data_IF_214665588724
#
_entry.id   IF_214665588724
#
_cell.length_a   1.000
_cell.length_b   1.000
_cell.length_c   1.000
_cell.angle_alpha   90.00
_cell.angle_beta   90.00
_cell.angle_gamma   90.00
#
_symmetry.space_group_name_H-M   'P 1'
#
loop_
_entity.id
_entity.type
_entity.pdbx_description
1 polymer ?
#
# COMPACT_ATOMS: atom_id res chain seq x y z
N UNK A 1 -3.65 -9.83 10.51
CA UNK A 1 -3.84 -8.53 10.56
C UNK A 1 -4.25 -7.97 11.63
N UNK A 2 -3.79 -6.84 12.23
CA UNK A 2 -3.80 -6.01 12.90
C UNK A 2 -4.19 -4.70 12.16
N UNK A 3 -5.18 -4.14 12.58
CA UNK A 3 -5.52 -2.66 12.00
C UNK A 3 -4.83 -1.74 12.60
N UNK A 4 -4.53 -0.22 11.90
CA UNK A 4 -3.30 0.64 11.95
C UNK A 4 -4.04 1.60 11.63
N UNK A 5 -4.21 2.62 12.27
CA UNK A 5 -4.99 4.27 12.25
C UNK A 5 -3.74 5.14 11.17
N UNK A 6 -4.20 5.55 10.03
CA UNK A 6 -3.76 5.70 9.14
C UNK A 6 -3.26 7.72 9.61
N UNK A 7 -3.90 8.29 10.45
CA UNK A 7 -3.54 9.55 11.30
C UNK A 7 -2.21 9.48 11.64
N UNK A 8 -1.91 8.01 12.34
CA UNK A 8 -0.27 7.89 13.16
C UNK A 8 0.78 8.37 11.88
N UNK A 9 0.24 8.10 10.67
CA UNK A 9 0.87 8.81 9.24
C UNK A 9 1.23 9.93 8.33
N UNK A 10 0.14 10.73 9.24
CA UNK A 10 -0.23 11.78 8.64
C UNK A 10 -1.41 11.42 7.11
N UNK A 11 -1.95 10.37 6.87
CA UNK A 11 -2.41 9.74 5.45
C UNK A 11 -3.90 10.13 6.68
N UNK A 12 -4.69 10.10 5.29
CA UNK A 12 -6.44 10.16 5.26
C UNK A 12 -7.08 9.22 6.07
N UNK A 13 -7.67 9.09 6.71
CA UNK A 13 -8.45 8.38 7.55
C UNK A 13 -9.25 6.85 6.53
N UNK A 14 -9.62 7.57 5.21
CA UNK A 14 -9.98 6.38 4.52
C UNK A 14 -9.10 5.58 3.33
N UNK A 15 -7.40 5.51 4.26
CA UNK A 15 -6.42 4.65 3.50
C UNK A 15 -6.60 3.47 4.88
N UNK A 16 -6.80 2.53 4.48
CA UNK A 16 -6.88 1.39 5.24
C UNK A 16 -5.52 0.66 5.55
N UNK A 17 -4.78 0.66 6.53
CA UNK A 17 -3.69 -0.03 7.21
C UNK A 17 -3.78 -1.26 7.88
N UNK A 18 -3.11 -2.22 7.77
CA UNK A 18 -2.70 -3.59 8.48
C UNK A 18 -1.44 -3.79 8.95
N UNK A 19 -0.73 -4.14 9.93
CA UNK A 19 0.33 -4.98 10.47
C UNK A 19 0.16 -6.13 9.44
N UNK A 20 1.18 -6.49 9.30
CA UNK A 20 1.16 -8.19 8.72
C UNK A 20 3.06 -8.01 9.04
N UNK A 21 2.79 -9.30 10.02
CA UNK A 21 4.21 -9.61 10.73
C UNK A 21 5.18 -8.27 10.81
N UNK A 22 6.10 -7.75 10.20
CA UNK A 22 6.86 -7.01 10.25
C UNK A 22 6.80 -5.94 9.09
N UNK A 23 5.97 -5.96 8.44
CA UNK A 23 5.46 -5.06 7.63
C UNK A 23 4.24 -4.08 7.78
N UNK A 24 4.40 -3.33 7.21
CA UNK A 24 2.42 -2.67 6.83
C UNK A 24 2.19 -2.64 5.64
N UNK A 25 1.26 -3.04 5.16
CA UNK A 25 0.36 -3.25 4.12
C UNK A 25 -1.20 -2.45 3.80
N UNK A 26 -0.53 -1.56 2.71
CA UNK A 26 -1.78 -0.96 2.36
C UNK A 26 -2.80 -1.86 1.75
N UNK A 27 -4.08 -1.33 2.71
CA UNK A 27 -5.10 -2.38 1.80
C UNK A 27 -6.33 -1.54 1.45
N UNK A 28 -6.21 -2.41 -0.35
CA UNK A 28 -7.20 -1.79 -1.53
C UNK A 28 -7.98 -2.97 -1.65
N UNK A 29 -8.96 -3.70 -1.44
CA UNK A 29 -10.29 -4.16 -1.78
C UNK A 29 -10.93 -3.50 -2.32
N UNK A 30 -11.50 -3.78 -3.44
CA UNK A 30 -11.83 -3.54 -4.86
C UNK A 30 -12.25 -4.22 -5.88
N UNK A 31 -13.51 -4.48 -6.65
CA UNK A 31 -13.59 -5.16 -7.96
C UNK A 31 -12.33 -4.38 -9.29
N UNK A 32 -12.59 -3.26 -9.15
CA UNK A 32 -11.60 -2.53 -10.29
C UNK A 32 -9.69 -2.67 -10.23
N UNK A 33 -9.93 -2.44 -11.32
CA UNK A 33 -7.94 -2.81 -11.76
C UNK A 33 -7.39 -1.51 -10.98
N UNK A 34 -6.10 -2.27 -10.27
CA UNK A 34 -5.59 -0.68 -9.84
C UNK A 34 -4.64 -0.18 -10.82
N UNK A 35 -4.53 0.94 -11.31
CA UNK A 35 -3.82 2.08 -12.63
C UNK A 35 -2.97 2.81 -12.45
N UNK A 36 -2.20 3.24 -12.91
CA UNK A 36 -0.87 4.12 -12.52
C UNK A 36 -1.40 5.56 -11.62
N UNK A 37 -2.50 6.17 -11.35
CA UNK A 37 -3.07 7.14 -10.65
C UNK A 37 -2.79 6.52 -9.06
N UNK A 38 -3.53 5.05 -8.92
CA UNK A 38 -3.34 4.08 -7.53
C UNK A 38 -2.32 4.08 -7.14
N UNK A 39 -1.19 3.36 -7.95
CA UNK A 39 0.17 3.48 -8.05
C UNK A 39 0.82 4.71 -7.50
N UNK A 40 0.98 5.83 -8.11
CA UNK A 40 1.57 6.99 -7.51
C UNK A 40 0.95 7.25 -6.08
N UNK A 41 -0.46 7.00 -5.48
CA UNK A 41 -1.09 7.18 -4.09
C UNK A 41 -0.49 6.54 -3.61
N UNK A 42 0.12 5.16 -3.78
CA UNK A 42 0.41 3.99 -2.72
C UNK A 42 1.93 4.34 -2.88
N UNK A 43 2.60 4.72 -3.80
CA UNK A 43 3.63 4.80 -3.41
C UNK A 43 3.78 6.19 -2.41
N UNK A 44 3.41 7.31 -2.68
CA UNK A 44 3.18 8.41 -1.76
C UNK A 44 2.65 7.83 -0.21
N UNK A 45 1.95 7.13 0.00
CA UNK A 45 1.44 6.52 1.50
C UNK A 45 2.92 5.68 2.09
N UNK A 46 3.36 4.81 1.19
CA UNK A 46 4.19 3.85 1.44
C UNK A 46 5.03 4.53 2.10
N UNK A 47 5.91 6.20 1.56
CA UNK A 47 6.93 6.98 1.69
C UNK A 47 6.14 7.61 3.18
N UNK A 48 5.25 8.01 2.97
CA UNK A 48 4.69 8.73 4.33
C UNK A 48 5.25 7.48 5.24
N UNK A 49 4.77 6.81 5.66
CA UNK A 49 5.00 5.50 6.39
C UNK A 49 6.23 5.00 6.92
N UNK A 50 7.05 5.00 6.06
CA UNK A 50 8.38 4.61 5.83
C UNK A 50 9.63 5.77 6.58
N UNK A 51 8.98 7.41 6.32
CA UNK A 51 9.40 8.48 7.21
C UNK A 51 9.43 8.15 8.74
N UNK A 52 8.17 7.75 9.15
CA UNK A 52 7.97 7.63 10.31
C UNK A 52 8.25 6.41 11.19
N UNK A 53 8.44 4.96 10.47
CA UNK A 53 8.86 3.40 10.90
C UNK A 53 9.71 3.05 9.65
N UNK A 54 10.40 2.72 10.15
CA UNK A 54 11.51 1.91 9.07
C UNK A 54 11.40 0.69 9.07
N UNK A 55 9.62 0.65 8.64
CA UNK A 55 9.65 -1.14 7.73
C UNK A 55 9.34 -1.26 6.84
N UNK A 56 9.07 -2.03 5.91
CA UNK A 56 8.74 -2.55 4.65
C UNK A 56 7.00 -2.36 4.75
N UNK A 57 6.60 -1.80 3.57
CA UNK A 57 5.43 -1.42 3.29
C UNK A 57 5.00 -2.26 1.94
N UNK A 58 4.02 -2.93 1.99
CA UNK A 58 3.57 -3.60 0.90
C UNK A 58 1.96 -3.41 0.47
N UNK A 59 1.46 -3.97 -0.55
CA UNK A 59 0.31 -3.74 -1.07
C UNK A 59 -0.27 -4.77 -1.08
N UNK A 60 -2.15 -4.82 -0.07
CA UNK A 60 -2.63 -6.18 -0.04
C UNK A 60 -3.82 -5.94 -1.25
N UNK A 61 -4.01 -6.29 -1.15
CA UNK A 61 -5.24 -6.02 -3.04
C UNK A 61 -5.68 -7.51 -4.00
N UNK A 62 -7.39 -7.45 -3.12
CA UNK A 62 -7.77 -8.44 -4.39
C UNK A 62 -8.10 -8.06 -6.33
N UNK A 63 -7.85 -6.60 -6.03
CA UNK A 63 -7.61 -6.08 -7.09
C UNK A 63 -6.80 -6.34 -8.26
N UNK A 64 -7.17 -6.73 -9.55
CA UNK A 64 -6.62 -6.97 -10.63
C UNK A 64 -5.68 -5.63 -10.72
N UNK A 65 -4.11 -5.79 -10.89
CA UNK A 65 -3.16 -4.49 -11.46
C UNK A 65 -2.46 -4.57 -12.60
N UNK A 66 -2.76 -2.89 -13.13
CA UNK A 66 -1.93 -3.18 -14.11
C UNK A 66 -0.49 -3.51 -14.52
N UNK A 67 0.39 -4.01 -15.59
CA UNK A 67 1.84 -4.31 -15.93
C UNK A 67 2.35 -3.46 -15.35
N UNK A 68 1.90 -2.36 -15.98
CA UNK A 68 3.13 -1.15 -15.85
C UNK A 68 2.95 -0.47 -14.38
N UNK A 69 1.51 -0.44 -13.53
CA UNK A 69 1.23 -0.61 -12.37
C UNK A 69 2.60 -1.50 -11.05
N UNK A 70 2.62 -2.41 -11.32
CA UNK A 70 3.38 -3.41 -11.07
C UNK A 70 4.73 -3.02 -11.11
N UNK A 71 5.08 -3.16 -12.10
CA UNK A 71 6.39 -2.15 -12.93
C UNK A 71 7.33 -1.26 -11.89
N UNK A 72 5.78 -0.01 -11.41
CA UNK A 72 6.40 1.24 -11.30
C UNK A 72 5.86 0.72 -9.13
N UNK A 73 5.06 0.06 -9.08
CA UNK A 73 5.35 -0.51 -7.27
C UNK A 73 6.68 -1.11 -6.99
N UNK A 74 6.74 -2.15 -7.49
CA UNK A 74 8.48 -3.09 -7.64
C UNK A 74 9.33 -2.08 -7.34
N UNK A 75 9.55 -1.15 -8.65
CA UNK A 75 10.66 -0.50 -8.82
C UNK A 75 10.52 0.65 -7.35
N UNK A 76 9.65 0.92 -6.45
CA UNK A 76 9.94 1.73 -5.37
C UNK A 76 9.70 0.48 -3.95
N UNK A 77 9.91 -0.64 -4.29
CA UNK A 77 10.10 -1.44 -3.06
C UNK A 77 8.69 -1.87 -2.86
N UNK A 78 7.28 -2.25 -3.65
CA UNK A 78 6.44 -2.23 -2.63
C UNK A 78 5.89 -3.78 -3.42
N UNK A 79 6.25 -4.41 -2.63
CA UNK A 79 5.45 -6.07 -2.83
C UNK A 79 3.91 -5.72 -3.15
N UNK A 80 3.51 -6.83 -4.47
CA UNK A 80 1.76 -7.19 -4.25
C UNK A 80 1.65 -8.21 -3.91
N UNK A 81 0.97 -8.34 -2.75
CA UNK A 81 0.08 -9.43 -2.38
C UNK A 81 -1.20 -9.63 -2.74
N UNK A 82 -1.30 -10.94 -2.71
CA UNK A 82 -3.37 -11.01 -2.71
C UNK A 82 -3.73 -11.14 -1.34
N UNK A 83 -5.05 -10.44 -1.42
CA UNK A 83 -5.54 -10.51 -0.39
C UNK A 83 -6.16 -11.93 0.07
#
# INVERSE_FOLDING_TARGET
MQKIEPHLYGLSARTNLVQIDNSIGILIDRKSRIIMKDGHRIVKQAHAIQIKENKPVILITSAPVCSKTKQYLSANNILINSL
#
